data_IF_589166857883
#
_entry.id   IF_589166857883
#
_cell.length_a   1.000
_cell.length_b   1.000
_cell.length_c   1.000
_cell.angle_alpha   90.00
_cell.angle_beta   90.00
_cell.angle_gamma   90.00
#
_symmetry.space_group_name_H-M   'P 1'
#
loop_
_entity.id
_entity.type
_entity.pdbx_description
1 polymer ?
#
# COMPACT_ATOMS: atom_id res chain seq x y z
N UNK A 1 -0.03 18.84 15.68
CA UNK A 1 -0.72 18.04 15.46
C UNK A 1 -2.03 18.27 15.69
N UNK A 2 -3.25 18.03 14.96
CA UNK A 2 -4.64 18.13 14.75
C UNK A 2 -5.40 16.57 15.84
N UNK A 3 -6.17 16.95 16.54
CA UNK A 3 -6.68 16.38 16.97
C UNK A 3 -7.46 15.00 15.84
N UNK A 4 -7.53 15.08 15.26
CA UNK A 4 -8.62 14.23 13.66
C UNK A 4 -7.29 13.44 13.33
N UNK A 5 -6.57 13.91 13.58
CA UNK A 5 -4.89 13.23 12.61
C UNK A 5 -4.46 11.87 13.84
N UNK A 6 -4.67 12.55 15.06
CA UNK A 6 -4.56 10.86 16.28
C UNK A 6 -5.77 9.79 16.04
N UNK A 7 -6.89 10.34 15.75
CA UNK A 7 -7.86 9.59 15.87
C UNK A 7 -7.80 8.49 14.66
N UNK A 8 -7.16 9.42 13.60
CA UNK A 8 -7.12 8.80 11.80
C UNK A 8 -5.78 7.90 12.02
N UNK A 9 -4.79 8.13 12.64
CA UNK A 9 -4.09 7.38 12.88
C UNK A 9 -3.96 5.73 13.77
N UNK A 10 -4.79 6.34 14.92
CA UNK A 10 -5.21 5.47 16.40
C UNK A 10 -6.40 4.15 15.37
N UNK A 11 -7.27 4.70 13.92
CA UNK A 11 -8.52 3.73 13.24
C UNK A 11 -7.26 2.92 12.65
N UNK A 12 -5.84 3.04 11.69
CA UNK A 12 -5.37 2.51 11.17
C UNK A 12 -4.89 1.66 11.79
N UNK A 13 -3.66 1.69 13.03
CA UNK A 13 -3.49 0.51 14.57
C UNK A 13 -4.24 -0.35 14.76
N UNK A 14 -5.37 0.21 14.87
CA UNK A 14 -6.62 -0.85 15.49
C UNK A 14 -7.03 -1.87 14.45
N UNK A 15 -6.90 -1.09 12.54
CA UNK A 15 -7.05 -2.47 11.66
C UNK A 15 -5.78 -3.38 11.88
N UNK A 16 -4.16 -2.54 12.32
CA UNK A 16 -3.33 -3.69 12.16
C UNK A 16 -3.09 -4.52 13.78
N UNK A 17 -4.20 -4.34 14.31
CA UNK A 17 -3.82 -5.41 15.60
C UNK A 17 -3.60 -5.26 17.16
N UNK A 18 -3.52 -3.50 16.88
CA UNK A 18 -3.15 -2.60 17.79
C UNK A 18 -3.94 -2.47 19.69
N UNK A 19 -4.99 -3.02 19.06
CA UNK A 19 -5.02 -3.41 20.79
C UNK A 19 -5.20 -5.03 20.85
N UNK A 20 -4.92 -5.89 19.94
CA UNK A 20 -4.51 -7.40 20.41
C UNK A 20 -3.80 -7.88 21.68
N UNK A 21 -2.58 -6.89 21.42
CA UNK A 21 -1.34 -7.12 22.38
C UNK A 21 -0.94 -6.30 23.04
N UNK A 22 -2.04 -5.50 24.02
CA UNK A 22 -1.59 -4.45 25.49
C UNK A 22 -2.44 -3.98 25.70
N UNK A 23 -3.78 -3.30 24.81
CA UNK A 23 -5.23 -2.89 25.21
C UNK A 23 -4.97 -1.52 25.19
N UNK A 24 -5.90 -0.21 25.58
CA UNK A 24 -5.59 1.18 24.80
C UNK A 24 -4.43 1.67 25.34
N UNK A 25 -3.58 1.28 26.35
CA UNK A 25 -2.51 1.91 27.17
C UNK A 25 -1.16 1.89 26.00
N UNK A 26 -1.21 0.97 25.56
CA UNK A 26 -0.15 0.67 24.39
C UNK A 26 -0.53 1.44 23.17
N UNK A 27 -1.98 1.18 22.68
CA UNK A 27 -2.13 2.22 21.70
C UNK A 27 -1.83 3.28 21.84
N UNK A 28 -2.32 4.18 22.91
CA UNK A 28 -1.94 5.40 23.11
C UNK A 28 -0.78 5.88 23.44
N UNK A 29 -0.10 4.98 23.88
CA UNK A 29 1.73 4.79 23.85
C UNK A 29 2.34 4.99 22.61
N UNK A 30 2.07 4.09 21.90
CA UNK A 30 2.30 4.09 20.26
C UNK A 30 1.82 5.36 19.63
N UNK A 31 0.76 6.04 20.07
CA UNK A 31 0.11 7.54 19.21
C UNK A 31 0.64 8.79 20.22
N UNK A 32 1.48 8.38 20.99
CA UNK A 32 2.60 9.45 21.71
C UNK A 32 1.46 11.04 22.70
N UNK A 33 0.33 9.81 23.13
CA UNK A 33 -0.49 10.37 23.83
C UNK A 33 -0.84 9.41 25.18
N UNK A 34 -1.52 10.14 26.09
CA UNK A 34 -2.48 9.86 27.53
C UNK A 34 -3.30 8.78 27.13
N UNK A 35 -3.57 7.67 27.24
CA UNK A 35 -4.79 6.70 26.90
C UNK A 35 -6.27 7.44 27.69
N UNK A 36 -6.37 8.38 28.22
CA UNK A 36 -7.27 9.30 28.96
C UNK A 36 -7.71 10.31 27.75
N UNK A 37 -6.59 10.69 27.16
CA UNK A 37 -6.57 11.88 25.91
C UNK A 37 -7.30 11.56 24.76
N UNK A 38 -7.08 9.87 24.69
CA UNK A 38 -6.93 9.06 23.51
C UNK A 38 -8.47 8.46 23.09
N UNK A 39 -9.12 8.12 25.09
CA UNK A 39 -10.61 7.94 24.66
C UNK A 39 -11.63 9.07 24.76
N UNK A 40 -11.12 10.53 24.79
CA UNK A 40 -11.62 11.84 25.26
C UNK A 40 -11.74 11.76 23.58
N UNK A 41 -10.66 11.39 22.36
CA UNK A 41 -10.55 12.19 21.37
C UNK A 41 -11.52 10.92 20.66
N UNK A 42 -11.83 9.84 20.93
CA UNK A 42 -12.23 8.85 20.04
C UNK A 42 -14.25 9.28 20.60
N UNK A 43 -14.65 9.03 21.76
CA UNK A 43 -15.42 10.17 21.96
C UNK A 43 -16.13 11.06 21.42
N UNK A 44 -14.91 11.85 21.43
CA UNK A 44 -15.77 13.32 20.65
C UNK A 44 -15.81 13.46 19.18
N UNK A 45 -14.91 12.04 18.96
CA UNK A 45 -14.74 12.36 17.17
C UNK A 45 -15.44 11.25 16.23
N UNK A 46 -16.13 9.87 17.40
CA UNK A 46 -16.50 8.72 17.11
C UNK A 46 -17.57 8.96 17.62
N UNK A 47 -17.92 9.25 18.48
CA UNK A 47 -18.87 8.85 19.81
C UNK A 47 -18.72 7.23 20.36
N UNK A 48 -17.62 6.91 20.16
CA UNK A 48 -17.59 5.62 20.78
C UNK A 48 -15.64 5.18 20.87
N UNK A 49 -15.64 4.37 22.43
CA UNK A 49 -14.53 4.19 23.03
C UNK A 49 -13.74 3.72 21.55
N UNK A 50 -12.34 3.82 21.75
CA UNK A 50 -10.95 2.71 20.93
C UNK A 50 -11.44 1.35 21.22
N UNK A 51 -11.72 0.72 22.32
CA UNK A 51 -12.07 -0.82 22.50
C UNK A 51 -13.33 -1.19 21.57
N UNK A 52 -14.69 -0.11 21.73
CA UNK A 52 -15.59 -0.48 21.14
C UNK A 52 -15.23 -0.45 19.56
N UNK A 53 -14.59 0.49 18.96
CA UNK A 53 -14.66 0.21 17.57
C UNK A 53 -14.13 -0.80 17.33
N UNK A 54 -12.43 -1.06 17.99
CA UNK A 54 -11.66 -2.52 17.41
C UNK A 54 -12.88 -3.67 17.60
N UNK A 55 -13.82 -4.37 18.94
CA UNK A 55 -15.04 -4.90 18.85
C UNK A 55 -14.99 -5.08 17.84
N UNK A 56 -15.98 -3.61 17.02
CA UNK A 56 -17.22 -3.83 15.75
C UNK A 56 -16.35 -4.01 14.80
N UNK A 57 -15.16 -3.42 14.28
CA UNK A 57 -14.26 -4.11 13.89
C UNK A 57 -14.19 -5.83 13.49
N UNK A 58 -13.76 -6.35 14.40
CA UNK A 58 -14.04 -7.87 14.61
C UNK A 58 -15.16 -8.42 14.20
N UNK A 59 -16.60 -7.73 14.89
CA UNK A 59 -17.96 -8.48 14.62
C UNK A 59 -17.98 -8.11 13.35
N UNK A 60 -17.87 -6.68 12.47
CA UNK A 60 -17.78 -7.11 10.74
C UNK A 60 -17.10 -8.33 10.33
N UNK A 61 -15.85 -8.12 10.85
CA UNK A 61 -15.35 -9.16 9.80
C UNK A 61 -15.50 -10.52 10.30
N UNK A 62 -15.80 -10.86 11.55
CA UNK A 62 -16.45 -12.10 11.55
C UNK A 62 -18.25 -12.35 10.74
N UNK A 63 -18.86 -11.08 10.62
CA UNK A 63 -19.88 -11.71 9.96
C UNK A 63 -19.42 -11.79 8.37
N UNK A 64 -18.73 -10.73 8.13
CA UNK A 64 -18.09 -11.52 6.59
C UNK A 64 -16.90 -12.69 6.04
N UNK A 65 -16.81 -13.23 7.26
CA UNK A 65 -16.41 -14.65 7.30
C UNK A 65 -17.37 -15.74 7.35
N UNK A 66 -18.63 -15.31 8.28
CA UNK A 66 -19.74 -16.28 8.22
C UNK A 66 -20.24 -16.31 6.69
N UNK A 67 -20.20 -14.55 5.89
CA UNK A 67 -21.16 -14.79 4.62
C UNK A 67 -20.22 -15.51 3.36
N UNK A 68 -18.93 -15.21 3.56
CA UNK A 68 -18.43 -15.90 2.37
C UNK A 68 -17.10 -16.64 2.07
N UNK A 69 -16.99 -17.27 3.73
CA UNK A 69 -16.32 -18.57 3.29
C UNK A 69 -17.33 -19.79 4.38
N UNK A 70 -16.94 -21.24 4.00
CA UNK A 70 -16.96 -22.30 4.91
C UNK A 70 -16.37 -22.44 6.05
N UNK A 71 -15.49 -21.65 6.78
CA UNK A 71 -15.07 -22.07 7.61
C UNK A 71 -15.50 -22.33 8.94
N UNK A 72 -15.56 -23.47 9.65
CA UNK A 72 -16.25 -23.29 10.80
C UNK A 72 -16.21 -22.72 11.92
N UNK A 73 -17.53 -22.56 12.78
CA UNK A 73 -17.31 -21.29 13.58
C UNK A 73 -16.44 -21.20 14.69
N UNK A 74 -16.18 -22.31 14.97
CA UNK A 74 -14.72 -22.05 16.38
C UNK A 74 -13.63 -21.12 15.29
N UNK A 75 -12.75 -21.69 14.18
CA UNK A 75 -12.17 -20.83 12.94
C UNK A 75 -12.71 -19.45 12.89
N UNK A 76 -13.80 -19.08 12.65
CA UNK A 76 -14.27 -17.81 12.64
C UNK A 76 -13.94 -17.23 13.58
N UNK A 77 -14.50 -17.67 14.81
CA UNK A 77 -13.89 -16.49 16.43
C UNK A 77 -12.52 -16.52 16.21
N UNK A 78 -11.54 -17.40 16.39
CA UNK A 78 -10.30 -17.12 16.25
C UNK A 78 -10.13 -16.40 15.29
N UNK A 79 -10.26 -16.02 13.85
CA UNK A 79 -9.80 -15.86 12.81
C UNK A 79 -10.33 -13.89 13.04
N UNK A 80 -11.31 -13.65 13.43
CA UNK A 80 -11.79 -12.61 14.06
C UNK A 80 -11.35 -12.13 15.30
N UNK A 81 -10.35 -12.50 15.88
CA UNK A 81 -9.45 -12.11 17.16
C UNK A 81 -10.49 -12.54 18.46
N UNK A 82 -11.36 -13.51 18.62
CA UNK A 82 -12.25 -13.35 19.71
C UNK A 82 -11.04 -14.47 20.29
N UNK A 83 -11.00 -14.76 21.65
CA UNK A 83 -10.45 -15.30 22.51
C UNK A 83 -11.22 -16.87 22.50
N UNK A 84 -12.60 -17.11 22.55
CA UNK A 84 -13.31 -17.81 22.43
C UNK A 84 -14.60 -17.96 21.92
N UNK A 85 -15.03 -18.83 21.42
CA UNK A 85 -16.44 -19.05 20.81
C UNK A 85 -17.55 -18.90 21.62
N UNK A 86 -17.65 -18.63 22.98
CA UNK A 86 -18.96 -18.22 23.79
C UNK A 86 -19.25 -16.55 23.62
N UNK A 87 -17.72 -15.54 23.48
CA UNK A 87 -17.82 -14.59 23.40
C UNK A 87 -18.12 -13.79 22.03
N UNK A 88 -17.51 -14.69 20.99
CA UNK A 88 -18.20 -14.56 19.64
C UNK A 88 -19.66 -14.76 19.09
N UNK A 89 -20.17 -15.84 19.96
CA UNK A 89 -21.29 -15.82 19.77
C UNK A 89 -22.45 -14.83 20.45
N UNK A 90 -22.23 -14.14 21.93
CA UNK A 90 -22.25 -13.21 22.65
C UNK A 90 -22.36 -11.83 21.39
N UNK A 91 -21.04 -11.66 21.24
CA UNK A 91 -20.88 -10.07 20.43
C UNK A 91 -22.04 -10.22 19.11
N UNK A 92 -22.19 -11.12 18.45
CA UNK A 92 -22.53 -11.57 17.21
C UNK A 92 -24.19 -11.68 17.64
N UNK A 93 -24.66 -12.35 18.67
CA UNK A 93 -25.96 -12.12 18.93
C UNK A 93 -26.86 -10.82 19.26
N UNK A 94 -25.62 -9.99 20.05
CA UNK A 94 -25.81 -8.80 20.89
C UNK A 94 -26.08 -7.81 19.06
N UNK A 95 -25.23 -7.88 18.41
CA UNK A 95 -25.28 -7.05 17.09
C UNK A 95 -26.10 -7.14 16.33
N UNK A 96 -26.54 -8.39 15.87
CA UNK A 96 -27.24 -9.08 15.00
C UNK A 96 -28.53 -9.48 15.17
N UNK A 97 -28.27 -9.72 16.44
CA UNK A 97 -30.30 -10.31 16.54
C UNK A 97 -30.06 -11.78 16.15
N UNK A 98 -29.01 -12.33 15.66
CA UNK A 98 -29.29 -13.54 15.43
C UNK A 98 -27.80 -14.38 15.73
N UNK A 99 -28.47 -15.78 15.79
CA UNK A 99 -27.01 -16.49 16.16
C UNK A 99 -25.50 -16.67 14.59
N UNK A 100 -24.58 -17.06 14.38
CA UNK A 100 -23.43 -17.33 13.78
C UNK A 100 -24.31 -18.10 12.98
N UNK A 101 -24.90 -19.10 13.24
CA UNK A 101 -25.34 -20.54 12.20
C UNK A 101 -27.09 -19.89 11.80
N UNK A 102 -27.38 -18.82 12.49
CA UNK A 102 -28.40 -18.36 11.79
C UNK A 102 -28.35 -17.61 10.54
N UNK A 103 -27.25 -16.91 10.91
CA UNK A 103 -26.56 -15.39 9.69
C UNK A 103 -26.07 -16.34 8.43
N UNK A 104 -25.15 -17.34 8.55
CA UNK A 104 -25.12 -18.50 7.65
C UNK A 104 -25.77 -19.14 6.61
N UNK A 105 -26.75 -19.59 7.72
CA UNK A 105 -28.29 -19.82 6.73
C UNK A 105 -28.93 -19.01 5.93
N UNK A 106 -28.76 -17.75 6.19
CA UNK A 106 -29.54 -16.44 5.71
C UNK A 106 -28.62 -15.87 4.22
N UNK A 107 -27.22 -16.34 4.38
CA UNK A 107 -26.23 -15.69 3.67
C UNK A 107 -26.60 -16.81 1.98
N UNK A 108 -27.01 -16.55 1.05
CA UNK A 108 -27.39 -17.47 -0.09
C UNK A 108 -25.99 -18.06 -0.14
N UNK A 109 -26.23 -19.00 -0.53
CA UNK A 109 -24.61 -20.10 -1.06
C UNK A 109 -24.06 -19.28 -2.33
N UNK A 110 -23.27 -18.43 -2.02
CA UNK A 110 -21.80 -18.28 -2.68
C UNK A 110 -20.75 -19.61 -3.12
N UNK A 111 -21.25 -19.97 -3.92
CA UNK A 111 -20.37 -21.32 -4.46
C UNK A 111 -19.00 -21.12 -3.87
N UNK A 112 -19.22 -21.62 -2.74
CA UNK A 112 -17.84 -21.95 -1.92
C UNK A 112 -16.77 -22.88 -1.89
N UNK A 113 -15.64 -22.42 -2.10
CA UNK A 113 -14.69 -23.56 -3.11
C UNK A 113 -13.81 -24.34 -1.54
N UNK A 114 -13.72 -25.63 -1.83
CA UNK A 114 -13.12 -26.30 -0.21
C UNK A 114 -11.62 -25.95 -0.37
N UNK A 115 -11.07 -25.60 0.54
CA UNK A 115 -9.62 -25.65 0.68
C UNK A 115 -9.28 -24.51 1.42
N UNK A 116 -7.86 -24.08 1.30
CA UNK A 116 -7.15 -22.74 1.87
C UNK A 116 -7.39 -21.14 1.02
N UNK A 117 -8.29 -21.39 -0.20
CA UNK A 117 -8.66 -20.33 -0.42
C UNK A 117 -9.87 -19.57 -0.10
N UNK A 118 -9.80 -18.40 0.01
CA UNK A 118 -10.50 -17.39 0.45
C UNK A 118 -10.99 -16.37 -0.39
N UNK A 119 -12.25 -15.95 -0.51
CA UNK A 119 -12.53 -14.74 -1.42
C UNK A 119 -13.90 -14.14 -0.34
N UNK A 120 -12.90 -12.61 -0.56
CA UNK A 120 -13.67 -11.51 0.25
C UNK A 120 -13.93 -10.48 -0.61
N UNK A 121 -14.97 -9.65 -0.76
CA UNK A 121 -15.04 -8.44 -1.11
C UNK A 121 -14.78 -7.65 -0.50
N UNK A 122 -13.97 -6.31 -0.86
CA UNK A 122 -13.79 -5.36 -0.03
C UNK A 122 -13.65 -3.84 -0.86
N UNK A 123 -15.22 -3.82 -0.19
CA UNK A 123 -15.70 -2.20 -0.55
C UNK A 123 -14.83 -0.89 -0.59
N UNK A 124 -14.88 -0.27 -1.23
CA UNK A 124 -14.25 0.39 -1.09
C UNK A 124 -15.33 2.08 -1.37
N UNK A 125 -15.26 3.68 -1.26
CA UNK A 125 -16.15 4.74 -1.12
C UNK A 125 -15.55 4.97 -2.79
N UNK A 126 -16.82 5.62 -3.33
CA UNK A 126 -16.37 5.64 -4.92
C UNK A 126 -16.24 6.91 -4.60
N UNK A 127 -15.43 7.67 -5.36
CA UNK A 127 -15.22 7.20 -6.48
C UNK A 127 -13.21 6.72 -6.87
N UNK A 128 -12.90 5.64 -7.48
CA UNK A 128 -11.54 5.10 -6.99
C UNK A 128 -11.27 4.67 -8.13
N UNK A 129 -9.90 5.36 -8.66
CA UNK A 129 -9.31 5.05 -10.15
C UNK A 129 -8.57 3.61 -9.91
N UNK A 130 -9.37 2.86 -10.20
CA UNK A 130 -8.67 1.46 -9.55
C UNK A 130 -7.50 1.19 -11.14
N UNK A 131 -7.95 1.71 -12.09
CA UNK A 131 -7.02 1.22 -13.71
C UNK A 131 -5.49 1.51 -12.95
N UNK A 132 -5.65 3.21 -12.42
CA UNK A 132 -4.49 3.90 -12.26
C UNK A 132 -3.06 3.10 -11.31
N UNK A 133 -4.55 2.80 -10.06
CA UNK A 133 -4.04 1.96 -9.14
C UNK A 133 -3.24 0.70 -9.98
N UNK A 134 -3.84 0.00 -10.40
CA UNK A 134 -2.96 -1.14 -11.47
C UNK A 134 -1.64 -0.95 -12.13
N UNK A 135 -1.86 0.14 -12.63
CA UNK A 135 -0.89 0.77 -13.60
C UNK A 135 0.30 1.12 -13.07
N UNK A 136 0.17 1.67 -11.94
CA UNK A 136 1.38 1.94 -10.69
C UNK A 136 2.01 0.80 -9.86
N UNK A 137 1.40 -0.34 -9.58
CA UNK A 137 1.72 -1.53 -9.19
C UNK A 137 2.16 -2.38 -10.42
N UNK A 138 1.62 -2.08 -11.50
CA UNK A 138 2.83 -3.16 -12.49
C UNK A 138 3.61 -2.60 -13.20
N UNK A 139 4.00 -1.21 -13.33
CA UNK A 139 4.91 -0.30 -13.20
C UNK A 139 6.24 -0.73 -12.12
N UNK A 140 6.19 -1.56 -11.38
CA UNK A 140 6.79 -1.56 -9.86
C UNK A 140 6.52 -2.71 -9.26
N UNK A 141 6.18 -3.91 -9.98
CA UNK A 141 6.16 -4.98 -9.62
C UNK A 141 7.87 -5.58 -9.56
N UNK A 142 7.69 -6.03 -8.61
CA UNK A 142 9.36 -6.90 -8.54
C UNK A 142 8.75 -8.52 -8.82
N UNK A 143 9.75 -8.44 -10.03
CA UNK A 143 10.07 -10.42 -10.60
C UNK A 143 9.85 -11.12 -9.50
N UNK A 144 9.06 -11.84 -9.94
CA UNK A 144 8.53 -13.37 -8.81
C UNK A 144 8.52 -13.23 -7.49
N UNK A 145 7.75 -12.08 -7.12
CA UNK A 145 7.09 -11.39 -5.87
C UNK A 145 5.77 -11.06 -5.89
N UNK A 146 5.55 -10.47 -7.28
CA UNK A 146 4.37 -9.53 -7.39
C UNK A 146 4.53 -9.85 -9.10
N UNK A 147 3.21 -9.80 -9.32
CA UNK A 147 2.74 -9.58 -10.84
C UNK A 147 1.42 -9.12 -11.11
N UNK A 148 1.66 -8.09 -12.22
CA UNK A 148 0.42 -7.74 -13.22
C UNK A 148 0.04 -8.33 -14.27
N UNK A 149 -1.31 -8.73 -14.87
CA UNK A 149 -1.70 -8.81 -15.75
C UNK A 149 -3.36 -9.21 -15.86
N UNK A 150 -3.82 -8.48 -16.79
CA UNK A 150 -5.23 -8.86 -17.44
C UNK A 150 -6.06 -7.75 -16.04
N UNK A 151 -5.84 -6.91 -15.74
CA UNK A 151 -6.31 -6.35 -14.72
C UNK A 151 -6.17 -7.10 -13.58
N UNK A 152 -5.59 -7.85 -13.23
CA UNK A 152 -5.20 -8.81 -11.98
C UNK A 152 -3.81 -8.00 -11.36
N UNK A 153 -3.61 -8.07 -10.12
CA UNK A 153 -2.37 -7.72 -9.49
C UNK A 153 -2.41 -9.30 -8.28
N UNK A 154 -1.27 -9.60 -8.48
CA UNK A 154 -0.80 -11.03 -7.66
C UNK A 154 0.76 -10.59 -7.05
N UNK A 155 0.60 -11.42 -5.68
CA UNK A 155 1.49 -11.47 -4.93
C UNK A 155 1.99 -12.22 -4.28
N UNK A 156 3.02 -12.79 -3.95
CA UNK A 156 3.23 -13.89 -2.70
C UNK A 156 3.76 -13.24 -1.29
N UNK A 157 2.84 -13.93 0.01
CA UNK A 157 3.41 -13.40 1.09
C UNK A 157 3.91 -14.28 2.21
N UNK A 158 4.48 -13.96 3.04
CA UNK A 158 4.99 -14.97 4.03
C UNK A 158 5.08 -13.87 5.45
N UNK A 159 3.47 -14.39 6.34
CA UNK A 159 3.12 -14.21 7.53
C UNK A 159 3.17 -15.74 8.62
N UNK A 160 3.45 -15.24 9.83
CA UNK A 160 4.05 -16.47 11.03
C UNK A 160 4.37 -17.58 10.53
N UNK A 161 5.49 -17.67 9.90
CA UNK A 161 6.17 -18.45 9.55
C UNK A 161 5.42 -19.66 8.33
N UNK A 162 4.31 -19.20 7.49
CA UNK A 162 3.55 -19.88 6.36
C UNK A 162 3.98 -18.82 4.77
N UNK A 163 3.51 -19.47 3.68
CA UNK A 163 3.76 -18.74 2.29
C UNK A 163 2.47 -18.86 2.31
N UNK A 164 2.12 -18.04 1.44
CA UNK A 164 0.95 -18.01 0.64
C UNK A 164 0.87 -16.82 -0.77
N UNK A 165 -0.51 -16.59 -1.03
CA UNK A 165 -0.50 -15.38 -2.18
C UNK A 165 -1.91 -14.84 -1.94
N UNK A 166 -1.88 -13.61 -3.06
CA UNK A 166 -3.13 -13.20 -3.28
C UNK A 166 -2.98 -12.71 -4.16
N UNK A 167 -4.85 -12.45 -4.89
CA UNK A 167 -4.97 -12.00 -6.06
C UNK A 167 -5.82 -10.88 -5.67
N UNK A 168 -5.66 -9.59 -6.27
CA UNK A 168 -6.61 -8.74 -6.93
C UNK A 168 -7.16 -8.73 -7.68
N UNK A 169 -8.56 -8.14 -7.89
CA UNK A 169 -9.03 -7.39 -9.20
C UNK A 169 -10.29 -6.76 -8.98
N UNK A 170 -10.38 -5.81 -9.70
CA UNK A 170 -11.27 -4.44 -9.59
C UNK A 170 -12.57 -4.91 -9.91
N UNK A 171 -13.72 -4.63 -9.74
CA UNK A 171 -15.32 -4.75 -9.11
C UNK A 171 -15.84 -3.37 -9.48
N UNK A 172 -15.56 -2.59 -10.39
CA UNK A 172 -16.48 -1.08 -10.47
C UNK A 172 -17.83 -1.38 -10.14
N UNK A 173 -18.66 -1.87 -10.38
CA UNK A 173 -20.08 -2.27 -10.80
C UNK A 173 -20.38 -2.30 -9.37
N UNK A 174 -19.57 -3.12 -8.72
CA UNK A 174 -20.26 -3.79 -6.97
C UNK A 174 -19.32 -2.58 -5.93
N UNK A 175 -18.54 -1.45 -6.38
CA UNK A 175 -17.47 -1.00 -6.06
C UNK A 175 -16.88 -1.33 -4.68
N UNK A 176 -16.28 -2.74 -5.25
CA UNK A 176 -15.51 -3.62 -4.41
C UNK A 176 -14.09 -3.86 -5.32
N UNK A 177 -13.35 -4.67 -4.45
CA UNK A 177 -12.05 -5.30 -4.64
C UNK A 177 -12.37 -6.26 -4.12
N UNK A 178 -12.21 -7.78 -5.72
CA UNK A 178 -12.46 -8.77 -5.20
C UNK A 178 -10.97 -9.72 -5.15
N UNK A 179 -10.89 -9.93 -3.32
CA UNK A 179 -9.40 -10.57 -3.07
C UNK A 179 -9.65 -12.01 -3.01
N UNK A 180 -8.56 -12.49 -3.87
CA UNK A 180 -8.59 -14.48 -3.64
C UNK A 180 -7.51 -14.11 -3.02
N UNK A 181 -7.72 -15.23 -1.53
CA UNK A 181 -6.51 -15.31 -0.96
C UNK A 181 -6.46 -16.79 -0.28
N UNK A 182 -4.75 -17.16 -0.84
CA UNK A 182 -4.24 -18.57 -0.76
C UNK A 182 -3.49 -18.36 0.32
N UNK A 183 -3.66 -18.91 1.61
CA UNK A 183 -3.18 -19.14 2.84
C UNK A 183 -3.63 -20.14 3.69
N UNK A 184 -2.76 -20.83 4.82
CA UNK A 184 -2.44 -22.21 4.83
C UNK A 184 -3.87 -21.82 6.56
N UNK A 185 -3.63 -20.47 7.11
CA UNK A 185 -3.89 -20.46 8.54
C UNK A 185 -4.97 -19.28 8.48
N UNK A 186 -5.76 -19.51 8.84
CA UNK A 186 -7.65 -18.72 8.72
C UNK A 186 -7.36 -17.67 10.26
N UNK A 187 -6.71 -17.53 11.09
CA UNK A 187 -6.06 -16.85 12.12
C UNK A 187 -5.73 -15.29 11.56
N UNK A 188 -4.66 -15.67 9.99
CA UNK A 188 -4.44 -14.40 9.52
C UNK A 188 -5.18 -13.67 8.81
N UNK A 189 -6.54 -14.32 8.55
CA UNK A 189 -7.11 -13.63 7.57
C UNK A 189 -7.45 -12.09 7.35
N UNK A 190 -7.40 -11.84 9.11
CA UNK A 190 -7.95 -10.54 9.12
C UNK A 190 -6.72 -9.20 9.22
N UNK A 191 -5.53 -10.01 9.61
CA UNK A 191 -4.20 -9.13 9.14
C UNK A 191 -4.11 -9.23 7.21
N UNK A 192 -4.34 -10.17 7.06
CA UNK A 192 -3.96 -9.92 5.25
C UNK A 192 -5.23 -8.96 5.10
N UNK A 193 -6.49 -9.37 5.11
CA UNK A 193 -7.23 -8.26 4.86
C UNK A 193 -7.17 -6.78 4.63
N UNK A 194 -6.88 -6.47 5.96
CA UNK A 194 -6.93 -5.24 6.26
C UNK A 194 -5.20 -4.49 5.95
N UNK A 195 -4.46 -5.49 5.82
CA UNK A 195 -3.17 -5.15 4.70
C UNK A 195 -3.84 -4.65 3.11
N UNK A 196 -4.30 -5.72 2.91
CA UNK A 196 -4.70 -5.72 1.11
C UNK A 196 -5.66 -4.33 1.63
N UNK A 197 -6.59 -4.16 2.44
CA UNK A 197 -7.00 -2.33 2.46
C UNK A 197 -6.15 -1.62 2.59
N UNK A 198 -4.96 -1.46 3.30
CA UNK A 198 -3.73 -0.42 3.70
C UNK A 198 -3.52 -0.40 2.14
N UNK A 199 -2.75 -1.47 1.87
CA UNK A 199 -2.19 -1.10 0.71
C UNK A 199 -3.04 -0.61 -0.87
N UNK A 200 -3.76 -0.97 -0.72
CA UNK A 200 -4.81 -0.09 -1.78
C UNK A 200 -5.62 0.97 -1.66
N UNK A 201 -5.19 1.58 -0.17
CA UNK A 201 -5.80 2.57 0.14
C UNK A 201 -7.36 2.40 0.14
N UNK A 202 -8.21 1.76 0.54
CA UNK A 202 -9.55 1.48 0.61
C UNK A 202 -10.59 2.15 1.62
N UNK A 203 -9.71 3.10 2.57
CA UNK A 203 -9.98 3.35 3.54
C UNK A 203 -10.03 4.99 3.42
N UNK A 204 -9.53 5.54 2.61
CA UNK A 204 -9.30 6.64 2.15
C UNK A 204 -10.72 7.81 2.32
N UNK A 205 -11.46 8.89 2.68
CA UNK A 205 -12.19 9.62 2.51
C UNK A 205 -11.98 10.77 1.41
N UNK A 206 -12.09 10.29 0.49
CA UNK A 206 -12.02 11.16 -0.80
C UNK A 206 -12.52 12.38 -0.43
N UNK A 207 -13.76 12.30 -0.22
CA UNK A 207 -14.53 13.50 -0.02
C UNK A 207 -14.01 15.10 0.94
N UNK A 208 -13.50 14.16 1.77
CA UNK A 208 -12.05 14.81 3.05
C UNK A 208 -10.80 15.62 2.17
N UNK A 209 -10.66 14.60 1.44
CA UNK A 209 -9.25 14.86 0.15
C UNK A 209 -9.27 16.01 -0.67
N UNK A 210 -10.73 15.67 -1.43
CA UNK A 210 -11.03 17.07 -2.08
C UNK A 210 -11.54 18.25 -1.90
N UNK A 211 -11.91 18.51 -0.60
CA UNK A 211 -12.38 19.30 -0.02
C UNK A 211 -11.11 20.49 0.10
N UNK A 212 -10.15 19.78 0.46
CA UNK A 212 -8.69 20.40 1.00
C UNK A 212 -7.68 20.71 -0.47
N UNK A 213 -7.77 20.03 -1.57
CA UNK A 213 -7.09 20.14 -2.49
C UNK A 213 -7.34 20.91 -3.56
N UNK A 214 -9.11 20.84 -3.61
CA UNK A 214 -9.22 21.75 -4.91
C UNK A 214 -9.86 23.26 -4.57
N UNK A 215 -9.28 23.73 -3.73
CA UNK A 215 -8.78 25.49 -3.99
C UNK A 215 -7.36 25.61 -4.19
N UNK A 216 -6.55 24.73 -4.67
CA UNK A 216 -5.36 25.00 -5.13
C UNK A 216 -5.35 24.81 -7.02
N UNK A 217 -5.23 26.29 -7.47
CA UNK A 217 -4.84 26.09 -8.68
C UNK A 217 -3.93 25.25 -9.68
N UNK A 218 -3.46 24.70 -8.97
CA UNK A 218 -2.26 23.99 -9.56
C UNK A 218 -2.98 22.58 -9.48
N UNK A 219 -4.13 22.08 -8.94
CA UNK A 219 -4.30 20.23 -8.17
C UNK A 219 -5.47 20.31 -8.72
N UNK A 220 -6.78 21.31 -8.57
CA UNK A 220 -8.21 21.40 -9.42
C UNK A 220 -8.42 20.88 -10.43
N UNK A 221 -7.91 21.35 -11.48
CA UNK A 221 -8.26 20.26 -12.44
C UNK A 221 -7.76 18.88 -12.55
N UNK A 222 -7.14 18.89 -11.74
CA UNK A 222 -6.67 17.16 -11.90
C UNK A 222 -7.19 16.25 -10.93
N UNK A 223 -7.51 16.89 -10.26
CA UNK A 223 -8.54 16.34 -9.08
C UNK A 223 -9.74 16.08 -10.05
N UNK A 224 -10.55 17.14 -10.86
CA UNK A 224 -11.76 17.19 -11.03
C UNK A 224 -11.38 15.58 -12.23
N UNK A 225 -10.60 16.06 -13.15
CA UNK A 225 -10.56 15.24 -14.42
C UNK A 225 -10.10 13.66 -13.98
N UNK A 226 -9.19 13.36 -12.78
CA UNK A 226 -8.90 12.09 -12.26
C UNK A 226 -9.57 11.78 -10.97
N UNK A 227 -10.70 11.77 -10.91
CA UNK A 227 -11.22 11.39 -9.49
C UNK A 227 -11.22 10.13 -8.59
N UNK A 228 -10.75 9.87 -7.77
CA UNK A 228 -10.49 8.59 -7.10
C UNK A 228 -9.24 8.41 -7.32
N UNK A 229 -8.41 8.93 -7.45
CA UNK A 229 -6.74 8.62 -7.12
C UNK A 229 -6.34 8.22 -6.04
N UNK A 230 -5.64 7.36 -5.19
CA UNK A 230 -5.15 6.78 -4.14
C UNK A 230 -3.97 6.97 -4.18
N UNK A 231 -3.22 6.62 -2.83
CA UNK A 231 -1.76 6.50 -2.80
C UNK A 231 -1.69 5.15 -2.59
N UNK A 232 -0.71 4.27 -3.25
CA UNK A 232 -0.55 2.84 -3.35
C UNK A 232 0.28 2.49 -1.95
N UNK A 233 -0.25 1.91 -1.45
CA UNK A 233 0.55 1.18 0.44
C UNK A 233 1.51 0.39 -0.22
N UNK A 234 2.05 -0.31 0.69
CA UNK A 234 2.72 -1.36 0.10
C UNK A 234 2.28 -2.77 1.40
N UNK A 235 2.93 -4.20 1.17
CA UNK A 235 2.82 -5.16 1.65
C UNK A 235 3.48 -5.55 3.03
N UNK A 236 4.87 -5.24 2.51
CA UNK A 236 5.94 -4.85 3.93
C UNK A 236 6.61 -3.51 3.40
N UNK A 237 6.86 -3.34 4.47
CA UNK A 237 7.68 -1.53 4.98
C UNK A 237 9.15 -2.02 4.77
N UNK A 238 9.81 -2.89 4.78
CA UNK A 238 11.50 -3.27 4.64
C UNK A 238 11.21 -3.50 3.25
N UNK A 239 10.67 -4.27 2.83
CA UNK A 239 10.87 -4.47 1.25
C UNK A 239 10.59 -3.18 0.04
N UNK A 240 9.56 -2.19 0.93
CA UNK A 240 9.58 -0.54 0.01
C UNK A 240 10.17 -0.25 0.29
N UNK A 241 11.34 -0.23 1.52
CA UNK A 241 12.46 0.92 1.86
C UNK A 241 13.67 0.39 1.23
N UNK A 242 13.52 -0.80 0.91
CA UNK A 242 15.01 -1.21 -0.08
C UNK A 242 14.44 -1.30 -1.80
N UNK A 243 13.39 -1.01 -1.83
CA UNK A 243 13.07 -0.89 -3.02
C UNK A 243 13.52 0.45 -3.82
N UNK A 244 12.74 1.65 -2.79
CA UNK A 244 12.98 3.27 -2.61
C UNK A 244 14.79 3.17 -2.70
N UNK A 245 15.44 2.47 -1.97
CA UNK A 245 17.03 2.70 -2.35
C UNK A 245 17.63 2.17 -3.09
N UNK A 246 17.22 0.94 -3.97
CA UNK A 246 17.23 0.66 -5.03
C UNK A 246 17.03 1.83 -6.28
N UNK A 247 15.50 1.84 -5.75
CA UNK A 247 15.48 3.31 -6.99
C UNK A 247 15.91 4.30 -7.21
N UNK A 248 17.03 4.81 -6.07
CA UNK A 248 17.75 6.32 -5.93
C UNK A 248 18.23 6.12 -7.16
N UNK A 249 18.50 7.29 -8.16
CA UNK A 249 18.75 8.22 -9.05
C UNK A 249 19.06 7.70 -10.24
N UNK A 250 18.00 6.34 -10.14
CA UNK A 250 17.83 5.34 -11.62
C UNK A 250 16.30 5.16 -12.15
N UNK A 251 16.07 4.71 -13.44
CA UNK A 251 14.32 4.46 -14.00
C UNK A 251 14.06 3.60 -13.01
N UNK A 252 12.21 3.60 -12.85
CA UNK A 252 11.30 2.54 -12.02
C UNK A 252 11.71 1.54 -12.85
N UNK A 253 11.99 0.97 -13.90
CA UNK A 253 12.00 0.13 -14.78
C UNK A 253 13.71 -0.65 -14.38
N UNK A 254 14.99 0.20 -14.11
CA UNK A 254 15.63 -0.31 -13.87
C UNK A 254 15.47 -0.75 -12.31
N UNK A 255 14.91 -0.02 -11.43
CA UNK A 255 15.14 -0.42 -10.33
C UNK A 255 14.12 -1.90 -9.89
N UNK A 256 13.14 -1.80 -10.70
CA UNK A 256 12.64 -2.98 -10.31
C UNK A 256 13.02 -4.17 -11.53
N UNK A 257 14.27 -4.28 -12.10
CA UNK A 257 15.01 -5.75 -12.71
C UNK A 257 16.59 -5.95 -11.65
N UNK A 258 16.95 -4.34 -10.76
CA UNK A 258 17.29 -4.79 -9.50
C UNK A 258 16.87 -5.62 -8.32
N UNK A 259 15.51 -5.13 -8.11
CA UNK A 259 14.13 -5.56 -7.17
C UNK A 259 14.37 -6.96 -7.04
N UNK A 260 14.23 -7.62 -8.85
CA UNK A 260 14.02 -9.05 -9.61
C UNK A 260 15.18 -9.26 -9.00
N UNK A 261 16.61 -9.11 -9.47
CA UNK A 261 17.61 -9.86 -9.41
C UNK A 261 18.26 -10.11 -7.59
N UNK A 262 18.01 -8.90 -7.39
CA UNK A 262 17.90 -9.05 -5.36
C UNK A 262 17.04 -10.52 -5.28
N UNK A 263 15.47 -10.63 -5.55
CA UNK A 263 14.47 -11.67 -4.87
C UNK A 263 15.20 -13.40 -5.74
N UNK A 264 15.90 -12.86 -6.86
CA UNK A 264 16.62 -14.24 -7.48
C UNK A 264 17.28 -14.78 -6.45
N UNK A 265 18.33 -13.64 -6.22
CA UNK A 265 19.36 -14.24 -5.76
C UNK A 265 19.33 -14.67 -4.13
N UNK A 266 18.45 -14.00 -3.21
CA UNK A 266 18.34 -14.32 -2.27
C UNK A 266 16.78 -14.08 -1.41
N UNK A 267 16.20 -14.11 -2.22
CA UNK A 267 14.50 -14.07 -1.75
C UNK A 267 14.24 -16.22 -1.62
N UNK A 268 13.49 -16.36 -0.77
CA UNK A 268 13.22 -17.95 -0.39
C UNK A 268 12.38 -17.96 -1.77
N UNK A 269 12.61 -19.35 -2.37
CA UNK A 269 11.53 -19.80 -3.58
C UNK A 269 10.35 -19.77 -2.71
N UNK A 270 9.17 -20.08 -3.36
CA UNK A 270 7.66 -20.06 -2.95
C UNK A 270 7.27 -21.35 -2.68
N UNK A 271 7.22 -22.01 -1.29
CA UNK A 271 7.03 -23.13 -1.04
C UNK A 271 5.33 -23.01 -0.71
N UNK A 272 4.38 -23.54 -1.92
CA UNK A 272 2.64 -23.84 -1.72
C UNK A 272 2.85 -25.28 -0.93
N UNK A 273 2.62 -25.50 0.29
CA UNK A 273 2.51 -26.46 1.46
C UNK A 273 1.24 -27.02 0.85
N UNK A 274 0.52 -26.90 -0.15
CA UNK A 274 -1.02 -27.03 -0.26
C UNK A 274 -1.24 -27.86 -1.06
N UNK A 275 -0.67 -28.29 -1.88
CA UNK A 275 -1.00 -29.23 -2.99
C UNK A 275 -1.91 -28.58 -4.25
N UNK A 276 -1.34 -27.24 -4.22
CA UNK A 276 -2.10 -26.66 -5.30
C UNK A 276 -0.88 -26.15 -6.37
N UNK A 277 -1.41 -26.69 -7.87
CA UNK A 277 -0.30 -26.27 -8.45
C UNK A 277 0.02 -25.01 -8.71
N UNK A 278 1.01 -25.29 -8.83
CA UNK A 278 2.02 -23.91 -9.11
C UNK A 278 1.93 -23.00 -10.39
N UNK A 279 1.17 -23.90 -11.73
CA UNK A 279 0.27 -23.10 -12.30
C UNK A 279 -0.63 -21.87 -12.22
N UNK A 280 -0.95 -21.90 -10.67
CA UNK A 280 -2.44 -20.98 -10.40
C UNK A 280 -1.71 -19.72 -10.00
N UNK A 281 -0.41 -19.88 -9.63
CA UNK A 281 0.62 -18.99 -8.86
C UNK A 281 1.43 -17.91 -10.36
N UNK A 282 0.69 -18.02 -11.69
CA UNK A 282 1.54 -17.18 -12.46
C UNK A 282 2.38 -16.31 -12.17
N UNK A 283 3.67 -15.98 -12.68
CA UNK A 283 4.51 -15.18 -12.47
C UNK A 283 4.84 -15.12 -11.06
N UNK A 284 4.17 -15.69 -9.76
CA UNK A 284 5.13 -15.93 -8.83
C UNK A 284 5.62 -17.00 -8.08
N UNK A 285 6.91 -17.36 -7.92
CA UNK A 285 8.09 -17.72 -7.54
C UNK A 285 8.94 -17.32 -6.29
N UNK A 286 9.22 -16.61 -5.73
CA UNK A 286 9.65 -16.21 -4.97
C UNK A 286 8.87 -15.42 -3.54
N UNK A 287 9.51 -15.69 -2.32
CA UNK A 287 9.61 -14.42 -1.26
C UNK A 287 9.95 -13.45 -1.34
N UNK A 288 10.00 -12.20 -0.86
CA UNK A 288 10.86 -11.13 -1.01
C UNK A 288 11.99 -11.54 0.43
N UNK A 289 13.17 -11.21 0.06
CA UNK A 289 14.26 -11.61 1.35
C UNK A 289 13.76 -10.80 2.77
N UNK A 290 14.50 -11.19 3.61
CA UNK A 290 14.20 -10.86 4.94
C UNK A 290 14.76 -9.63 5.30
N UNK A 291 14.97 -9.00 6.49
CA UNK A 291 16.00 -8.41 6.90
C UNK A 291 17.59 -9.16 6.95
N UNK A 292 17.07 -10.48 8.05
CA UNK A 292 18.15 -11.03 8.48
C UNK A 292 18.82 -11.46 7.32
N UNK A 293 18.26 -12.27 6.15
CA UNK A 293 19.16 -12.56 4.91
C UNK A 293 19.71 -11.31 4.35
N UNK A 294 19.32 -9.89 4.24
CA UNK A 294 19.92 -9.04 3.68
C UNK A 294 21.09 -8.38 4.70
N UNK A 295 21.15 -8.35 5.52
CA UNK A 295 22.08 -8.10 6.39
C UNK A 295 23.33 -8.11 6.35
N UNK A 296 23.63 -9.57 5.71
CA UNK A 296 24.85 -10.23 5.73
C UNK A 296 24.99 -10.22 4.28
N UNK A 297 24.11 -10.12 3.28
CA UNK A 297 23.97 -10.33 1.76
C UNK A 297 25.32 -9.93 1.04
N UNK A 298 25.98 -10.51 -0.19
CA UNK A 298 26.70 -10.05 -0.90
C UNK A 298 25.93 -8.74 -1.92
N UNK A 299 25.57 -8.34 -1.56
CA UNK A 299 24.39 -7.33 -2.73
C UNK A 299 25.14 -7.00 -3.89
N UNK A 300 26.68 -6.55 -3.90
CA UNK A 300 27.54 -6.62 -4.88
C UNK A 300 27.42 -7.23 -6.48
N UNK A 301 27.12 -8.53 -5.66
CA UNK A 301 27.02 -9.58 -6.89
C UNK A 301 25.51 -9.63 -8.04
N UNK A 302 24.74 -8.83 -7.43
CA UNK A 302 23.72 -8.30 -8.40
C UNK A 302 24.00 -7.15 -9.23
N UNK A 303 24.90 -6.57 -9.09
CA UNK A 303 25.10 -5.50 -9.89
C UNK A 303 24.93 -3.88 -9.43
N UNK A 304 24.91 -3.89 -7.36
CA UNK A 304 24.14 -3.23 -6.83
C UNK A 304 26.11 -2.22 -6.47
N UNK A 305 26.12 -0.85 -6.61
CA UNK A 305 27.16 -0.13 -5.86
C UNK A 305 27.65 -0.51 -4.80
N UNK A 306 28.66 -0.48 -4.16
CA UNK A 306 29.47 -0.71 -2.72
C UNK A 306 28.67 0.30 -1.79
N UNK A 307 28.21 1.73 -1.89
CA UNK A 307 27.92 2.32 -1.02
C UNK A 307 25.96 1.62 -1.57
N UNK A 308 25.45 2.16 -1.98
CA UNK A 308 23.72 1.35 -2.50
C UNK A 308 23.76 0.24 -1.57
N UNK A 309 24.57 -0.91 -1.55
CA UNK A 309 25.02 -2.30 -1.16
C UNK A 309 25.01 -2.44 0.28
N UNK A 310 25.87 -1.30 0.79
CA UNK A 310 25.84 -1.00 2.05
C UNK A 310 24.98 -0.27 3.05
N UNK A 311 23.91 0.71 2.05
CA UNK A 311 22.79 1.35 3.00
C UNK A 311 21.89 -0.19 3.23
N UNK A 312 21.76 -1.21 2.00
CA UNK A 312 20.56 -1.82 2.22
C UNK A 312 20.80 -3.25 2.98
N UNK A 313 22.33 -3.15 3.72
CA UNK A 313 22.59 -3.92 4.51
C UNK A 313 22.48 -3.48 5.96
N UNK A 314 22.79 -2.00 6.23
CA UNK A 314 22.81 -1.19 7.33
C UNK A 314 21.23 -1.14 7.76
N UNK A 315 20.06 -0.47 6.54
CA UNK A 315 18.51 -0.81 6.78
C UNK A 315 18.54 -2.24 7.40
N UNK A 316 18.89 -3.41 6.62
CA UNK A 316 18.32 -4.83 7.17
C UNK A 316 18.77 -5.41 8.64
N UNK A 317 20.08 -4.44 8.96
CA UNK A 317 20.55 -4.39 10.28
C UNK A 317 19.66 -4.13 11.26
N UNK A 318 19.36 -3.14 10.88
CA UNK A 318 18.71 -1.61 11.82
C UNK A 318 17.12 -2.55 12.42
N UNK A 319 16.75 -3.06 11.20
CA UNK A 319 14.87 -3.79 11.38
C UNK A 319 14.95 -5.19 11.58
N UNK A 320 16.27 -6.03 11.30
CA UNK A 320 16.53 -7.73 12.48
C UNK A 320 16.84 -6.82 13.99
N UNK A 321 16.99 -5.77 14.16
CA UNK A 321 17.57 -5.02 15.63
C UNK A 321 16.72 -4.67 16.25
N UNK A 322 15.42 -4.42 15.64
CA UNK A 322 14.10 -3.76 16.07
C UNK A 322 14.53 -2.29 16.26
N UNK A 323 15.41 -1.75 15.77
CA UNK A 323 16.11 0.00 15.99
C UNK A 323 15.35 0.25 14.75
N UNK A 324 14.41 0.08 13.60
CA UNK A 324 13.31 0.27 12.60
C UNK A 324 12.45 -0.67 12.45
N UNK A 325 10.92 0.01 12.73
CA UNK A 325 9.92 -0.54 13.14
C UNK A 325 9.17 -0.15 12.15
N UNK A 326 8.00 -0.72 11.46
CA UNK A 326 7.37 -0.33 9.87
C UNK A 326 5.89 -0.65 10.71
N UNK A 327 5.95 -1.42 11.70
CA UNK A 327 4.39 -1.62 12.36
C UNK A 327 4.13 -0.96 13.68
N UNK A 328 3.04 -0.42 13.78
CA UNK A 328 2.89 -0.31 14.93
C UNK A 328 3.85 1.39 15.24
N UNK A 329 4.21 1.96 14.79
CA UNK A 329 5.27 3.24 14.66
C UNK A 329 4.19 4.34 14.66
N UNK A 330 4.94 5.02 16.07
CA UNK A 330 4.13 5.89 17.05
C UNK A 330 4.26 6.98 15.81
N UNK A 331 5.48 7.39 15.87
CA UNK A 331 5.70 9.06 15.49
C UNK A 331 5.84 9.35 13.76
N UNK A 332 5.38 9.65 12.84
CA UNK A 332 5.94 9.61 11.46
C UNK A 332 7.07 10.15 11.28
N UNK A 333 7.10 11.71 12.23
CA UNK A 333 8.68 12.42 11.93
C UNK A 333 9.61 11.44 13.14
N UNK A 334 9.75 11.06 13.72
CA UNK A 334 10.56 10.30 14.47
C UNK A 334 10.84 9.25 13.49
N UNK A 335 10.14 8.28 12.81
CA UNK A 335 10.46 7.55 12.06
C UNK A 335 11.21 7.79 10.85
N UNK A 336 10.81 8.86 10.22
CA UNK A 336 11.41 9.53 8.97
C UNK A 336 13.26 10.14 9.59
N UNK A 337 13.01 10.27 11.09
CA UNK A 337 14.63 10.32 11.49
C UNK A 337 14.97 9.88 11.91
N UNK A 338 14.89 8.48 12.24
CA UNK A 338 15.56 7.43 12.38
C UNK A 338 15.93 6.76 11.06
N UNK A 339 15.06 6.88 10.04
CA UNK A 339 15.53 6.59 8.87
C UNK A 339 16.62 7.00 8.06
N UNK A 340 16.57 8.49 8.35
CA UNK A 340 17.56 9.28 8.13
C UNK A 340 19.58 9.32 8.85
N UNK A 341 19.40 8.24 10.00
CA UNK A 341 20.18 8.27 10.35
C UNK A 341 21.22 6.60 9.98
N UNK A 342 20.30 6.08 9.06
CA UNK A 342 21.16 4.75 7.99
C UNK A 342 21.78 6.00 6.31
N UNK A 343 23.17 5.56 6.74
CA UNK A 343 24.01 6.12 5.76
C UNK A 343 23.43 5.86 4.67
N UNK A 344 22.98 6.51 3.15
CA UNK A 344 22.84 6.59 2.35
C UNK A 344 21.08 6.83 2.21
N UNK A 345 20.37 7.16 3.28
CA UNK A 345 18.74 7.17 3.60
C UNK A 345 18.60 8.87 3.64
N UNK A 346 18.27 9.80 2.43
CA UNK A 346 17.40 10.83 2.46
C UNK A 346 16.76 11.26 3.06
N UNK A 347 16.00 13.06 3.40
CA UNK A 347 14.36 13.13 3.38
C UNK A 347 13.81 12.17 2.64
N UNK A 348 13.77 12.39 1.18
CA UNK A 348 13.24 11.61 -0.01
C UNK A 348 13.05 10.97 0.44
N UNK A 349 14.14 9.64 0.69
CA UNK A 349 13.55 8.58 0.57
C UNK A 349 13.00 7.90 2.24
N UNK A 350 13.27 8.47 3.34
CA UNK A 350 12.22 8.57 4.20
C UNK A 350 10.95 9.18 4.26
N UNK A 351 10.77 10.49 3.55
CA UNK A 351 9.46 11.27 3.15
C UNK A 351 8.25 10.16 2.23
N UNK A 352 8.87 8.91 1.20
CA UNK A 352 8.44 8.56 0.51
C UNK A 352 8.30 7.15 1.36
N UNK A 353 8.77 6.50 1.78
CA UNK A 353 8.55 5.24 2.96
C UNK A 353 7.68 5.60 3.68
N UNK A 354 7.60 6.93 4.44
CA UNK A 354 6.25 7.22 5.43
C UNK A 354 5.00 7.49 4.59
N UNK A 355 4.61 7.76 3.24
CA UNK A 355 3.97 8.12 2.68
C UNK A 355 3.46 6.87 1.93
N UNK A 356 4.52 5.68 1.90
CA UNK A 356 3.43 4.48 1.46
C UNK A 356 3.82 3.06 2.33
N UNK A 357 4.57 3.10 2.91
CA UNK A 357 4.97 2.42 4.07
C UNK A 357 4.01 2.18 5.56
N UNK A 358 3.66 3.62 5.97
CA UNK A 358 3.05 4.12 7.01
C UNK A 358 1.69 4.31 6.80
N UNK A 359 1.31 4.89 5.61
CA UNK A 359 0.37 5.44 5.21
C UNK A 359 0.24 7.21 5.84
N UNK A 360 1.19 7.54 5.62
CA UNK A 360 0.97 8.90 6.39
C UNK A 360 0.42 10.22 5.29
N UNK A 361 -0.53 10.38 5.57
CA UNK A 361 -1.19 11.63 4.56
C UNK A 361 -0.41 12.74 4.18
N UNK A 362 0.07 13.16 5.20
CA UNK A 362 0.65 14.22 4.94
C UNK A 362 2.41 14.00 4.64
N UNK A 363 2.61 12.71 4.31
CA UNK A 363 4.14 12.95 4.16
C UNK A 363 4.20 13.43 2.79
N UNK A 364 5.73 13.95 2.53
CA UNK A 364 5.46 15.16 1.17
C UNK A 364 7.21 15.08 0.78
N UNK A 365 7.72 14.16 0.08
CA UNK A 365 9.02 14.09 -0.69
C UNK A 365 9.55 15.82 -1.60
N UNK A 366 9.59 16.59 -0.73
CA UNK A 366 9.82 18.17 -1.44
C UNK A 366 11.10 18.43 -2.32
N UNK A 367 11.98 17.06 -2.22
CA UNK A 367 13.09 17.34 -2.95
C UNK A 367 12.82 16.49 -4.34
N UNK A 368 11.63 15.93 -4.28
CA UNK A 368 11.57 15.22 -5.74
C UNK A 368 11.02 15.60 -7.15
N UNK A 369 11.92 15.39 -8.02
CA UNK A 369 12.28 16.43 -9.28
C UNK A 369 11.36 15.96 -10.21
N UNK A 370 10.42 15.17 -9.83
CA UNK A 370 9.30 15.09 -10.42
C UNK A 370 7.77 16.06 -10.31
N UNK A 371 7.86 16.23 -8.58
CA UNK A 371 7.16 17.10 -8.46
C UNK A 371 7.72 18.78 -8.34
N UNK A 372 8.75 18.96 -8.29
CA UNK A 372 9.64 19.92 -8.66
C UNK A 372 8.97 20.19 -10.23
N UNK A 373 9.47 19.68 -10.96
CA UNK A 373 8.94 19.64 -12.80
C UNK A 373 7.55 20.03 -12.78
N UNK A 374 6.70 19.65 -11.82
CA UNK A 374 5.17 19.18 -12.57
C UNK A 374 4.82 20.93 -11.64
N UNK A 375 5.65 21.14 -10.91
CA UNK A 375 5.15 22.50 -10.41
C UNK A 375 5.84 24.26 -10.71
N UNK A 376 6.81 23.55 -12.01
CA UNK A 376 7.71 24.42 -12.62
C UNK A 376 8.84 25.18 -11.62
N UNK A 377 9.28 24.31 -10.31
CA UNK A 377 10.10 25.27 -9.09
C UNK A 377 11.52 24.51 -9.40
N UNK A 378 12.60 24.93 -8.83
CA UNK A 378 13.60 24.84 -8.94
C UNK A 378 14.66 24.14 -7.18
N UNK A 379 13.82 24.75 -6.67
CA UNK A 379 13.91 24.80 -5.00
C UNK A 379 12.89 24.21 -4.20
N UNK A 380 13.64 22.55 -3.73
CA UNK A 380 12.62 22.27 -3.00
C UNK A 380 11.83 22.86 -1.36
N UNK A 381 12.31 23.89 -1.02
CA UNK A 381 12.17 24.69 0.03
C UNK A 381 10.49 25.61 -0.14
N UNK A 382 11.23 26.02 -1.68
CA UNK A 382 9.69 26.70 -2.35
C UNK A 382 8.35 25.43 -2.56
N UNK A 383 8.62 24.32 -3.23
CA UNK A 383 7.93 23.49 -2.85
C UNK A 383 7.40 23.24 -1.71
N UNK A 384 8.02 23.05 -1.00
CA UNK A 384 7.97 22.91 0.46
C UNK A 384 6.36 23.84 0.96
N UNK A 385 6.86 24.78 0.94
CA UNK A 385 6.13 25.79 1.36
C UNK A 385 5.01 26.04 0.63
N UNK A 386 4.86 25.70 -0.88
CA UNK A 386 3.64 25.98 -1.33
C UNK A 386 2.79 24.42 -1.10
N UNK A 387 3.37 23.58 -0.36
CA UNK A 387 2.71 22.58 0.04
C UNK A 387 2.05 22.50 1.49
N UNK A 388 2.36 23.52 2.04
CA UNK A 388 1.99 24.13 3.06
C UNK A 388 -0.07 23.86 3.41
N UNK A 389 -0.17 24.44 2.03
CA UNK A 389 -1.77 24.82 1.66
C UNK A 389 -2.58 23.23 1.59
N UNK A 390 -2.05 22.28 1.29
CA UNK A 390 -2.52 20.66 1.21
C UNK A 390 -2.46 19.93 2.40
N UNK A 391 -1.81 20.60 3.53
CA UNK A 391 -2.45 19.92 4.69
C UNK A 391 -3.98 19.44 5.49
N UNK A 392 -3.82 18.29 5.47
CA UNK A 392 -3.28 17.01 5.86
C UNK A 392 -2.72 16.21 4.63
N UNK A 393 -3.25 16.20 3.74
CA UNK A 393 -3.15 15.95 2.52
C UNK A 393 -2.15 15.80 1.16
N UNK A 394 -0.63 15.88 1.72
CA UNK A 394 -0.10 16.34 0.87
C UNK A 394 0.55 14.96 0.04
N UNK A 395 0.35 13.96 0.53
CA UNK A 395 0.33 12.63 -0.10
C UNK A 395 -0.12 12.42 -1.32
N UNK A 396 -1.50 13.12 -1.35
CA UNK A 396 -2.09 12.73 -2.18
C UNK A 396 -1.91 13.77 -3.38
N UNK A 397 -1.78 15.13 -2.86
CA UNK A 397 -1.31 15.83 -3.70
C UNK A 397 0.21 15.40 -4.65
N UNK A 398 0.78 14.99 -4.27
CA UNK A 398 1.98 14.62 -4.60
C UNK A 398 2.10 13.20 -5.78
N UNK A 399 0.65 12.74 -5.40
CA UNK A 399 0.04 11.51 -7.06
C UNK A 399 -0.46 12.21 -7.70
N UNK A 400 -0.96 13.16 -7.42
CA UNK A 400 -1.51 14.09 -8.84
C UNK A 400 -0.48 15.17 -9.89
N UNK A 401 0.59 15.45 -8.80
CA UNK A 401 1.78 16.08 -9.53
C UNK A 401 2.54 14.99 -10.09
N UNK A 402 2.20 13.99 -9.66
CA UNK A 402 3.82 12.89 -10.30
C UNK A 402 2.85 12.75 -11.61
N UNK A 403 1.05 12.06 -11.72
CA UNK A 403 0.55 11.82 -13.10
C UNK A 403 1.25 13.44 -13.59
N UNK A 404 1.16 13.96 -13.98
CA UNK A 404 1.54 15.43 -14.45
C UNK A 404 3.10 14.96 -14.93
N UNK A 405 3.60 15.16 -14.33
CA UNK A 405 5.34 14.87 -14.82
C UNK A 405 5.73 13.65 -15.78
N UNK A 406 4.99 12.28 -15.49
CA UNK A 406 5.08 11.62 -16.31
C UNK A 406 4.27 11.89 -17.60
N UNK A 407 3.25 12.26 -17.91
CA UNK A 407 2.52 12.73 -18.66
C UNK A 407 3.17 13.64 -19.70
N UNK A 408 3.92 14.85 -19.18
CA UNK A 408 4.63 15.83 -19.98
C UNK A 408 6.20 14.99 -20.65
N UNK A 409 6.53 14.04 -19.89
CA UNK A 409 7.45 13.56 -20.11
C UNK A 409 7.48 12.48 -21.28
N UNK A 410 6.48 11.60 -21.49
CA UNK A 410 5.46 10.81 -22.31
C UNK A 410 5.08 11.78 -23.81
N UNK A 411 4.33 13.11 -23.68
CA UNK A 411 4.34 13.88 -24.86
C UNK A 411 5.41 14.27 -25.61
N UNK A 412 6.69 14.88 -24.74
CA UNK A 412 7.59 15.47 -25.94
C UNK A 412 8.22 13.94 -26.18
N UNK A 413 8.33 12.84 -25.98
CA UNK A 413 8.91 11.49 -27.02
C UNK A 413 7.82 11.40 -28.41
N UNK A 414 6.39 11.41 -28.13
CA UNK A 414 5.63 11.61 -29.10
C UNK A 414 5.86 12.55 -30.08
N UNK A 415 5.95 13.86 -29.73
CA UNK A 415 5.96 15.29 -30.32
C UNK A 415 7.56 14.96 -31.06
N UNK A 416 8.16 15.12 -30.55
CA UNK A 416 9.49 14.23 -31.35
C UNK A 416 9.52 13.35 -32.32
N UNK A 417 9.47 11.95 -32.06
CA UNK A 417 8.90 11.15 -33.18
C UNK A 417 7.90 11.94 -34.42
N UNK A 418 7.30 12.52 -34.01
CA UNK A 418 5.93 12.91 -34.77
C UNK A 418 7.22 13.86 -35.66
N UNK A 419 7.86 15.03 -35.24
CA UNK A 419 8.07 16.22 -36.14
C UNK A 419 9.56 14.86 -36.64
N UNK A 420 10.01 13.76 -36.30
CA UNK A 420 11.26 13.39 -37.15
C UNK A 420 10.70 12.85 -38.17
N UNK A 421 9.94 12.04 -37.98
CA UNK A 421 8.19 11.25 -39.31
C UNK A 421 8.25 12.34 -40.31
N UNK A 422 8.08 14.13 -39.85
CA UNK A 422 7.49 15.03 -40.78
C UNK A 422 8.80 15.49 -41.64
N UNK A 423 10.10 15.14 -40.87
CA UNK A 423 10.86 15.97 -41.67
C UNK A 423 11.56 14.98 -42.70
N UNK A 424 10.99 13.55 -43.11
CA UNK A 424 11.64 12.99 -44.21
C UNK A 424 10.76 12.24 -45.33
N UNK A 425 10.04 13.58 -44.93
CA UNK A 425 8.85 13.70 -46.39
C UNK A 425 9.00 14.95 -47.05
N UNK A 426 9.79 15.79 -47.07
CA UNK A 426 10.00 16.67 -48.16
C UNK A 426 10.87 16.42 -48.82
N UNK A 427 10.57 16.04 -50.17
CA UNK A 427 10.58 16.46 -51.52
C UNK A 427 11.28 17.84 -51.98
N UNK A 428 13.16 17.82 -52.41
CA UNK A 428 13.08 18.73 -52.78
C UNK A 428 12.50 18.83 -54.53
N UNK A 429 12.12 19.84 -54.53
CA UNK A 429 11.52 20.05 -55.92
C UNK A 429 12.65 20.41 -57.08
N UNK A 430 12.68 19.86 -58.07
CA UNK A 430 13.43 19.32 -59.15
C UNK A 430 13.77 20.90 -60.04
N UNK A 431 14.79 21.88 -60.02
CA UNK A 431 14.80 23.04 -60.95
C UNK A 431 14.57 22.91 -61.92
N UNK A 432 13.39 23.40 -63.24
CA UNK A 432 13.36 23.27 -64.61
C UNK A 432 14.23 24.19 -64.76
N UNK A 433 15.11 24.23 -66.37
CA UNK A 433 15.87 25.23 -67.02
C UNK A 433 14.84 25.97 -67.80
N UNK A 434 14.93 27.38 -67.54
CA UNK A 434 14.54 28.36 -68.73
C UNK A 434 15.85 27.78 -69.56
N UNK A 435 14.95 27.90 -71.09
CA UNK A 435 15.63 28.14 -71.99
C UNK A 435 14.79 29.14 -72.89
N UNK A 436 15.43 30.02 -73.35
CA UNK A 436 14.80 31.34 -74.25
C UNK A 436 13.68 32.14 -73.97
#
# INVERSE_FOLDING_TARGET
>A
MGTSNTVSRALRLIGESGLDDGGVEVLAERLGVGSRHLRRLFLRHLGATPIAVAQTRRLHFAKKLIDETTLPMNQIALASGFGCVRRFNAGISKVYHRTPTQIRRLARQTKLQPGNQYVFRLHFRPPYHGEGMLAFLAARATPGVEFVEEGCYRRTIFLNGRDGYFEISIDQESSALVARIEFGDPRSLFFIVERIRAMFDLNADWSAIVQSLRFDPALIDRVESDPGLRVPGCWNGFELATRAILGQQITVKGATALAGRLTASFGRPLSLSLGLPLAAAKGLTHLFPTPEVLADAKLVSIGLTGARAETIRALARAVADGKIQFEGVVDADAFQQQLCEIPGIGRWTAQYVAMRALGEPDAFPSSDLGLLRAMGLQNPRELEKRAEAWRPWRAYAAMYLWKIGSQAAGGGSKLASRIQKMGMEGTVPQQVPMSL
#
